data_IF_308584333975
#
_entry.id   IF_308584333975
#
_cell.length_a   1.000
_cell.length_b   1.000
_cell.length_c   1.000
_cell.angle_alpha   90.00
_cell.angle_beta   90.00
_cell.angle_gamma   90.00
#
_symmetry.space_group_name_H-M   'P 1'
#
loop_
_entity.id
_entity.type
_entity.pdbx_description
1 polymer ?
#
# COMPACT_ATOMS: atom_id res chain seq x y z
N UNK A 1 21.18 -16.28 -16.72
CA UNK A 1 19.81 -15.74 -16.80
C UNK A 1 19.50 -14.49 -15.47
N UNK A 2 19.04 -13.10 -15.35
CA UNK A 2 19.33 -12.55 -14.23
C UNK A 2 17.60 -12.05 -14.34
N UNK A 3 16.86 -12.38 -13.21
CA UNK A 3 15.51 -12.19 -13.20
C UNK A 3 15.70 -10.75 -12.35
N UNK A 4 14.24 -9.80 -13.35
CA UNK A 4 14.70 -8.57 -12.38
C UNK A 4 13.02 -8.15 -12.02
N UNK A 5 13.03 -7.40 -10.33
CA UNK A 5 11.84 -7.69 -9.96
C UNK A 5 11.13 -5.83 -10.19
N UNK A 6 12.43 -5.15 -10.22
CA UNK A 6 11.98 -3.73 -10.37
C UNK A 6 12.27 -3.43 -11.42
N UNK A 7 11.49 -2.95 -12.57
CA UNK A 7 11.91 -2.16 -13.98
C UNK A 7 13.10 -1.11 -13.81
N UNK A 8 12.61 -0.39 -12.75
CA UNK A 8 13.59 0.82 -12.68
C UNK A 8 15.14 0.04 -12.60
N UNK A 9 15.35 -0.92 -11.81
CA UNK A 9 16.80 -1.98 -11.93
C UNK A 9 17.43 -2.51 -13.13
N UNK A 10 16.57 -2.33 -14.16
CA UNK A 10 16.27 -3.21 -15.37
C UNK A 10 17.81 -1.98 -15.94
N UNK A 11 17.39 -0.80 -16.14
CA UNK A 11 18.70 -0.12 -16.97
C UNK A 11 20.16 -0.21 -16.35
N UNK A 12 20.24 -0.03 -15.35
CA UNK A 12 21.84 -0.45 -14.49
C UNK A 12 22.14 -1.77 -15.13
N UNK A 13 21.14 -3.09 -14.65
CA UNK A 13 22.08 -4.17 -14.91
C UNK A 13 21.81 -4.61 -16.27
N UNK A 14 21.11 -4.20 -17.14
CA UNK A 14 21.33 -4.15 -19.07
C UNK A 14 23.04 -3.38 -18.94
N UNK A 15 23.43 -2.10 -18.35
CA UNK A 15 24.78 -1.34 -18.52
C UNK A 15 25.79 -2.24 -18.05
N UNK A 16 25.87 -2.83 -17.01
CA UNK A 16 26.42 -4.00 -16.41
C UNK A 16 26.72 -5.88 -17.29
N UNK A 17 25.67 -6.47 -17.39
CA UNK A 17 25.46 -7.63 -17.87
C UNK A 17 26.89 -7.50 -19.11
N UNK A 18 27.23 -8.97 -18.85
CA UNK A 18 27.99 -9.49 -19.78
C UNK A 18 26.97 -9.73 -21.19
N UNK A 19 28.03 -10.14 -22.27
CA UNK A 19 27.24 -10.32 -23.73
C UNK A 19 25.71 -11.28 -23.85
N UNK A 20 26.38 -12.64 -23.48
CA UNK A 20 25.61 -13.27 -23.01
C UNK A 20 24.48 -13.54 -21.94
N UNK A 21 24.32 -12.72 -20.82
CA UNK A 21 23.36 -12.69 -20.09
C UNK A 21 22.20 -11.95 -20.36
N UNK A 22 21.02 -12.78 -20.21
CA UNK A 22 19.90 -12.29 -20.56
C UNK A 22 19.21 -11.98 -19.28
N UNK A 23 18.19 -11.01 -19.23
CA UNK A 23 17.49 -9.94 -18.14
C UNK A 23 16.45 -10.46 -18.69
N UNK A 24 15.01 -10.79 -17.43
CA UNK A 24 14.17 -10.88 -17.83
C UNK A 24 13.26 -10.25 -16.35
N UNK A 25 11.92 -9.48 -16.70
CA UNK A 25 11.33 -9.14 -16.07
C UNK A 25 10.41 -9.79 -15.03
N UNK A 26 10.27 -9.96 -14.16
CA UNK A 26 9.60 -10.98 -13.22
C UNK A 26 8.75 -9.97 -11.85
N UNK A 27 7.69 -9.97 -12.34
CA UNK A 27 6.84 -9.15 -11.69
C UNK A 27 6.84 -9.27 -10.39
N UNK A 28 6.47 -8.51 -8.91
CA UNK A 28 6.13 -8.79 -8.26
C UNK A 28 5.11 -9.55 -7.52
N UNK A 29 5.01 -10.58 -7.31
CA UNK A 29 3.87 -11.59 -6.84
C UNK A 29 3.25 -12.12 -5.23
N UNK A 30 2.38 -12.54 -5.29
CA UNK A 30 2.04 -12.99 -4.08
C UNK A 30 1.49 -14.35 -3.71
N UNK A 31 1.56 -15.19 -3.20
CA UNK A 31 1.05 -16.59 -3.17
C UNK A 31 -0.80 -16.57 -2.37
N UNK A 32 -1.54 -16.47 -3.38
CA UNK A 32 -2.90 -16.40 -2.52
C UNK A 32 -3.26 -17.69 -1.70
N UNK A 33 -2.39 -18.38 -1.85
CA UNK A 33 -2.48 -19.53 -0.36
C UNK A 33 -3.19 -19.06 0.77
N UNK A 34 -3.83 -19.09 1.53
CA UNK A 34 -4.10 -19.03 2.88
C UNK A 34 -4.81 -16.94 2.96
N UNK A 35 -5.07 -16.86 1.73
CA UNK A 35 -5.78 -15.59 1.81
C UNK A 35 -7.37 -15.88 1.61
N UNK A 36 -8.83 -15.23 2.20
CA UNK A 36 -9.86 -15.52 1.54
C UNK A 36 -9.99 -14.82 0.51
N UNK A 37 -11.01 -15.80 -0.59
CA UNK A 37 -10.95 -15.14 -2.08
C UNK A 37 -12.17 -13.56 -1.85
N UNK A 38 -11.60 -12.68 -2.66
CA UNK A 38 -12.82 -12.13 -2.45
C UNK A 38 -14.57 -12.39 -2.98
N UNK A 39 -15.08 -11.69 -2.26
CA UNK A 39 -16.55 -11.43 -2.72
C UNK A 39 -16.31 -11.16 -4.27
N UNK A 40 -17.45 -11.58 -5.44
CA UNK A 40 -17.54 -11.55 -6.86
C UNK A 40 -18.14 -9.82 -6.90
N UNK A 41 -18.51 -9.52 -6.29
CA UNK A 41 -18.82 -7.62 -6.42
C UNK A 41 -18.48 -7.10 -5.10
N UNK A 42 -17.61 -6.10 -5.24
CA UNK A 42 -17.49 -4.78 -4.10
C UNK A 42 -19.39 -4.71 -3.73
N UNK A 43 -19.67 -4.62 -2.41
CA UNK A 43 -20.89 -3.58 -1.99
C UNK A 43 -20.18 -1.98 -2.19
N UNK A 44 -20.75 -1.24 -2.99
CA UNK A 44 -20.48 0.45 -2.63
C UNK A 44 -21.31 0.71 -1.09
N UNK A 45 -20.84 0.73 -0.04
CA UNK A 45 -21.08 1.17 1.33
C UNK A 45 -21.32 3.01 1.02
N UNK A 46 -22.84 3.32 0.82
CA UNK A 46 -23.42 4.37 1.33
C UNK A 46 -22.56 5.10 2.94
N UNK A 47 -22.12 6.05 3.06
CA UNK A 47 -21.36 6.82 3.77
C UNK A 47 -20.12 7.37 3.19
N UNK A 48 -19.09 7.43 4.56
CA UNK A 48 -18.12 8.01 4.27
C UNK A 48 -16.90 7.78 3.75
N UNK A 49 -15.92 7.97 2.54
CA UNK A 49 -15.69 7.35 1.93
C UNK A 49 -14.25 6.85 3.20
N UNK A 50 -13.67 5.31 2.43
CA UNK A 50 -12.96 4.48 3.90
C UNK A 50 -11.78 4.28 3.26
N UNK A 51 -10.77 4.66 3.74
CA UNK A 51 -9.08 4.43 3.48
C UNK A 51 -8.95 3.58 4.73
N UNK A 52 -7.94 2.72 3.83
CA UNK A 52 -7.13 1.85 4.56
C UNK A 52 -5.70 2.38 4.39
N UNK A 53 -5.02 1.99 5.06
CA UNK A 53 -3.19 2.13 5.21
C UNK A 53 -3.04 0.71 6.02
N UNK A 54 -1.79 0.06 5.79
CA UNK A 54 -1.54 -1.08 6.38
C UNK A 54 0.56 -1.22 5.98
N UNK A 55 0.96 -0.67 6.93
CA UNK A 55 2.30 -0.54 7.14
C UNK A 55 3.00 -0.71 8.22
N UNK A 56 4.26 -0.96 8.89
CA UNK A 56 5.12 -0.88 9.80
C UNK A 56 5.63 0.42 10.14
N UNK A 57 5.03 0.66 11.48
CA UNK A 57 5.83 1.82 12.18
C UNK A 57 7.35 1.85 12.41
N UNK A 58 8.15 2.29 11.57
CA UNK A 58 9.60 2.41 11.44
C UNK A 58 10.07 3.86 11.57
N UNK A 59 11.03 4.18 12.16
CA UNK A 59 11.64 5.71 11.67
C UNK A 59 12.02 5.94 10.01
N UNK A 60 12.78 6.99 9.34
CA UNK A 60 12.78 7.11 8.08
C UNK A 60 11.60 7.25 6.96
N UNK A 61 12.06 6.20 6.16
CA UNK A 61 10.88 6.32 5.05
C UNK A 61 9.53 5.75 4.80
N UNK A 62 9.15 4.99 6.23
CA UNK A 62 7.81 4.54 6.63
C UNK A 62 7.11 6.16 7.28
N UNK A 63 7.70 6.34 8.07
CA UNK A 63 7.70 7.48 8.97
C UNK A 63 6.64 8.88 7.73
N UNK A 64 8.33 9.04 6.97
CA UNK A 64 8.09 9.51 6.21
C UNK A 64 6.44 9.41 5.00
N UNK A 65 6.19 8.70 4.50
CA UNK A 65 5.04 7.99 4.32
C UNK A 65 3.95 8.01 4.97
N UNK A 66 3.57 7.80 5.76
CA UNK A 66 2.67 8.49 7.13
C UNK A 66 2.73 9.97 7.24
N UNK A 67 3.55 11.13 7.27
CA UNK A 67 3.69 12.22 7.09
C UNK A 67 3.29 12.62 5.96
N UNK A 68 3.54 12.36 4.74
CA UNK A 68 2.86 12.67 3.43
C UNK A 68 1.48 12.14 3.46
N UNK A 69 1.23 11.31 3.97
CA UNK A 69 -0.81 10.61 4.02
C UNK A 69 -1.20 11.24 4.86
N UNK A 70 -0.84 12.21 6.22
CA UNK A 70 -1.50 13.21 7.13
C UNK A 70 -1.87 14.16 6.33
N UNK A 71 -0.39 15.16 5.78
CA UNK A 71 -0.68 16.13 4.66
C UNK A 71 -1.61 16.16 3.62
N UNK A 72 -1.73 14.78 2.93
CA UNK A 72 -2.42 14.88 2.00
C UNK A 72 -4.25 14.95 2.56
N UNK A 73 -4.24 14.06 3.42
CA UNK A 73 -5.89 14.25 4.14
C UNK A 73 -6.18 15.73 4.45
N UNK A 74 -5.02 16.47 5.19
CA UNK A 74 -5.73 17.61 5.85
C UNK A 74 -6.11 18.34 4.48
N UNK A 75 -6.19 18.21 3.11
CA UNK A 75 -6.72 18.81 2.30
C UNK A 75 -8.38 18.14 1.51
N UNK A 76 -8.46 17.34 2.40
CA UNK A 76 -9.43 16.71 1.44
C UNK A 76 -11.08 17.07 1.81
N UNK A 77 -10.71 18.47 2.66
CA UNK A 77 -12.34 19.02 3.23
C UNK A 77 -12.48 19.51 2.07
N UNK A 78 -14.52 19.29 1.83
CA UNK A 78 -15.44 18.90 2.77
C UNK A 78 -15.64 17.32 3.20
N UNK A 79 -14.63 16.59 1.95
CA UNK A 79 -15.18 15.52 1.84
C UNK A 79 -15.32 14.42 3.45
N UNK A 80 -16.06 13.51 3.09
CA UNK A 80 -16.16 12.57 4.45
C UNK A 80 -15.50 11.50 4.38
N UNK A 81 -14.58 10.81 5.52
CA UNK A 81 -13.74 10.76 5.18
C UNK A 81 -13.56 9.59 6.24
N UNK A 82 -13.44 8.34 6.85
CA UNK A 82 -12.48 7.47 7.61
C UNK A 82 -10.89 6.78 7.20
N UNK A 83 -10.24 6.51 8.04
CA UNK A 83 -8.90 6.23 8.05
C UNK A 83 -8.88 4.63 8.65
N UNK A 84 -8.70 3.49 8.74
CA UNK A 84 -8.18 2.66 9.31
C UNK A 84 -6.72 2.02 8.93
N UNK A 85 -5.83 2.79 9.98
CA UNK A 85 -4.55 2.01 10.10
C UNK A 85 -4.20 0.88 10.78
N UNK A 86 -3.91 -0.43 10.04
CA UNK A 86 -2.98 -0.88 10.62
C UNK A 86 -1.26 -1.22 10.65
N UNK A 87 -0.72 -1.41 11.62
CA UNK A 87 0.01 -1.94 11.82
C UNK A 87 0.82 -1.12 12.99
N UNK A 88 2.24 -1.16 13.55
CA UNK A 88 2.69 -1.12 14.44
C UNK A 88 4.39 -0.60 14.39
N UNK A 89 5.03 -0.12 15.83
CA UNK A 89 6.65 -0.29 15.51
C UNK A 89 7.04 1.20 16.40
N UNK A 90 7.89 1.16 16.65
CA UNK A 90 8.94 1.72 17.11
C UNK A 90 8.58 3.40 16.97
N UNK A 91 8.13 3.82 15.47
CA UNK A 91 7.72 5.28 15.69
C UNK A 91 6.24 5.43 15.70
N UNK A 92 5.70 4.39 16.41
CA UNK A 92 3.60 4.52 16.45
C UNK A 92 3.82 5.90 17.54
N UNK A 93 4.14 6.30 18.38
CA UNK A 93 4.24 7.49 19.20
C UNK A 93 3.65 9.16 18.05
N UNK A 94 4.83 8.64 16.95
CA UNK A 94 5.05 9.74 16.07
C UNK A 94 3.79 9.70 15.34
N UNK A 95 3.82 8.19 14.76
CA UNK A 95 2.43 8.48 13.88
C UNK A 95 1.40 8.50 13.88
N UNK A 96 1.00 8.41 15.56
CA UNK A 96 -0.14 9.02 16.63
C UNK A 96 -0.12 10.39 16.33
N UNK A 97 0.23 10.75 16.77
CA UNK A 97 0.70 12.60 16.51
C UNK A 97 0.83 13.13 15.82
N UNK A 98 1.00 12.70 14.33
CA UNK A 98 0.47 12.70 13.03
C UNK A 98 -1.11 13.10 12.39
N UNK A 99 -1.67 12.36 13.23
CA UNK A 99 -3.07 11.58 12.92
C UNK A 99 -3.97 12.20 13.97
N UNK A 100 -3.51 12.91 15.27
CA UNK A 100 -4.02 13.74 16.19
C UNK A 100 -5.08 14.54 15.74
N UNK A 101 -4.94 15.85 14.59
CA UNK A 101 -5.53 16.61 14.69
C UNK A 101 -7.19 15.78 13.92
N UNK A 102 -6.99 14.34 13.37
CA UNK A 102 -8.26 14.12 12.53
C UNK A 102 -9.10 13.45 13.47
N UNK A 103 -8.68 13.36 14.47
CA UNK A 103 -9.47 12.67 16.02
C UNK A 103 -10.62 11.53 15.32
N UNK A 104 -11.70 11.74 15.57
CA UNK A 104 -12.57 10.50 15.39
C UNK A 104 -12.16 9.98 13.85
N UNK A 105 -11.77 10.28 12.53
CA UNK A 105 -11.66 10.27 11.44
C UNK A 105 -11.11 9.16 11.26
N UNK A 106 -9.88 9.02 12.62
CA UNK A 106 -8.88 7.85 12.27
C UNK A 106 -8.68 6.88 13.41
N UNK A 107 -8.68 5.51 12.89
CA UNK A 107 -8.21 4.40 13.88
C UNK A 107 -7.62 3.40 13.60
N UNK A 108 -7.10 3.42 14.84
CA UNK A 108 -5.30 2.43 15.20
C UNK A 108 -5.95 1.36 15.26
N UNK A 109 -5.46 0.07 14.46
CA UNK A 109 -6.05 -1.52 14.93
C UNK A 109 -4.56 -2.08 15.35
N UNK A 110 -3.45 -1.53 15.48
CA UNK A 110 -2.23 -2.02 15.92
C UNK A 110 -1.89 -3.06 14.62
N UNK A 111 -1.06 -4.41 14.95
CA UNK A 111 -0.47 -5.27 14.24
C UNK A 111 -1.87 -6.23 14.32
N UNK A 112 -2.31 -6.64 13.29
CA UNK A 112 -3.29 -7.64 12.42
C UNK A 112 -2.12 -8.67 11.58
N UNK A 113 -2.40 -9.65 12.54
CA UNK A 113 -1.42 -11.32 12.23
C UNK A 113 -2.61 -11.94 11.40
N UNK A 114 -3.61 -12.14 11.77
CA UNK A 114 -4.67 -12.81 11.11
C UNK A 114 -4.70 -12.26 9.99
N UNK A 115 -4.61 -13.28 8.82
CA UNK A 115 -4.90 -12.77 7.33
C UNK A 115 -6.39 -13.25 6.98
N UNK A 116 -7.17 -13.32 7.66
CA UNK A 116 -8.32 -13.41 7.44
C UNK A 116 -9.50 -12.11 7.91
N UNK A 117 -8.63 -11.73 8.83
CA UNK A 117 -9.03 -10.12 9.74
C UNK A 117 -8.18 -9.05 8.75
N UNK A 118 -7.31 -9.17 8.38
CA UNK A 118 -6.77 -8.56 7.23
C UNK A 118 -7.46 -8.19 6.12
N UNK A 119 -7.86 -8.96 5.72
CA UNK A 119 -8.26 -9.30 4.40
C UNK A 119 -10.14 -8.92 4.60
N UNK A 120 -10.67 -8.83 5.51
CA UNK A 120 -11.81 -8.05 6.20
C UNK A 120 -11.60 -6.78 5.99
N UNK A 121 -10.72 -6.01 6.67
CA UNK A 121 -10.02 -4.59 6.55
C UNK A 121 -9.92 -4.08 5.43
N UNK A 122 -9.25 -4.70 4.49
CA UNK A 122 -9.28 -4.55 2.63
C UNK A 122 -10.59 -4.26 2.10
N UNK A 123 -11.66 -5.38 2.04
CA UNK A 123 -13.03 -5.69 1.76
C UNK A 123 -13.75 -4.55 2.46
N UNK A 124 -13.49 -3.91 3.60
CA UNK A 124 -14.61 -3.15 4.11
C UNK A 124 -13.69 -1.62 3.69
N UNK A 125 -12.73 -1.57 2.72
CA UNK A 125 -12.71 -0.50 2.51
C UNK A 125 -12.79 0.27 1.15
N UNK A 126 -12.76 1.75 0.77
CA UNK A 126 -13.02 1.71 -0.48
C UNK A 126 -11.33 2.28 -1.41
N UNK A 127 -10.36 2.59 -0.46
CA UNK A 127 -9.40 2.38 -1.53
C UNK A 127 -8.02 2.38 -0.36
N UNK A 128 -7.00 1.72 -0.40
CA UNK A 128 -5.64 1.75 0.02
C UNK A 128 -4.71 2.91 -0.51
N UNK A 129 -4.67 3.59 1.10
CA UNK A 129 -3.85 4.79 0.32
C UNK A 129 -2.57 4.55 1.24
N UNK A 130 -1.64 4.38 0.31
CA UNK A 130 -0.02 4.35 0.82
C UNK A 130 0.86 4.72 -0.14
N UNK A 131 1.42 6.26 0.41
CA UNK A 131 2.50 6.93 -0.61
C UNK A 131 4.04 6.48 -0.98
N UNK A 132 4.03 5.39 0.05
CA UNK A 132 5.23 4.35 -0.35
C UNK A 132 6.30 4.90 -0.41
N UNK A 133 6.94 5.94 -0.21
CA UNK A 133 7.99 6.64 -0.01
C UNK A 133 9.66 5.73 -0.10
N UNK A 134 10.25 5.44 -1.14
CA UNK A 134 11.08 4.61 -1.21
C UNK A 134 10.99 3.30 -1.04
N UNK A 135 9.72 2.67 -1.89
CA UNK A 135 9.00 1.45 -1.91
C UNK A 135 9.99 0.76 -2.63
N UNK A 136 10.35 -0.36 -2.24
CA UNK A 136 11.22 -1.40 -3.29
C UNK A 136 9.43 -2.13 -4.13
N UNK A 137 8.83 -2.73 -3.53
CA UNK A 137 7.89 -2.87 -4.22
C UNK A 137 6.55 -2.74 -3.68
N UNK A 138 6.32 -3.04 -2.05
CA UNK A 138 4.91 -2.95 -1.17
C UNK A 138 4.19 -4.13 -1.71
N UNK A 139 4.59 -4.95 -0.72
CA UNK A 139 3.43 -6.18 -0.24
C UNK A 139 2.05 -5.88 -0.35
N UNK A 140 1.62 -5.08 0.51
CA UNK A 140 0.82 -4.00 0.94
C UNK A 140 -0.38 -3.86 -0.23
N UNK A 141 0.37 -3.71 -1.75
CA UNK A 141 -0.37 -3.33 -3.23
C UNK A 141 -0.93 -4.75 -3.66
N UNK A 142 0.09 -5.87 -3.45
CA UNK A 142 -0.46 -7.14 -3.82
C UNK A 142 -1.46 -7.59 -3.12
N UNK A 143 -1.61 -7.30 -1.83
CA UNK A 143 -2.66 -8.07 -0.73
C UNK A 143 -4.18 -7.48 -1.12
N UNK A 144 -4.02 -5.80 -1.70
CA UNK A 144 -4.44 -5.28 -1.53
C UNK A 144 -5.65 -5.51 -3.16
N UNK A 145 -4.72 -5.51 -4.12
CA UNK A 145 -5.62 -6.36 -5.52
C UNK A 145 -6.08 -7.69 -5.27
N UNK A 146 -5.26 -8.52 -4.20
CA UNK A 146 -6.10 -9.78 -3.95
C UNK A 146 -7.52 -9.74 -3.63
N UNK A 147 -7.35 -8.94 -2.87
CA UNK A 147 -8.65 -8.69 -2.23
C UNK A 147 -9.96 -7.87 -3.37
N UNK A 148 -9.20 -6.88 -4.69
CA UNK A 148 -9.86 -6.27 -5.33
C UNK A 148 -10.01 -4.82 -4.80
N UNK A 149 -9.05 -4.04 -3.86
CA UNK A 149 -9.08 -3.20 -3.39
C UNK A 149 -7.66 -2.38 -4.03
N UNK A 150 -8.91 -0.92 -4.69
CA UNK A 150 -7.59 -0.08 -5.80
C UNK A 150 -6.97 0.66 -4.85
N UNK A 151 -5.69 0.79 -5.27
CA UNK A 151 -4.82 1.52 -4.71
C UNK A 151 -4.59 3.11 -4.93
N UNK A 152 -4.10 4.11 -3.87
CA UNK A 152 -3.41 5.21 -4.61
C UNK A 152 -2.25 5.31 -3.83
N UNK A 153 -1.12 5.63 -4.83
CA UNK A 153 0.29 5.41 -4.68
C UNK A 153 0.94 6.05 -4.73
N UNK A 154 2.21 6.48 -4.19
CA UNK A 154 3.10 7.21 -4.60
C UNK A 154 3.97 6.75 -6.18
N UNK A 155 4.59 6.90 -7.06
CA UNK A 155 5.32 6.36 -7.89
C UNK A 155 6.72 6.58 -7.42
N UNK A 156 7.00 6.04 -7.02
CA UNK A 156 8.29 6.02 -5.87
C UNK A 156 9.20 3.91 -6.30
N UNK A 157 10.33 3.90 -6.97
CA UNK A 157 10.92 2.83 -6.76
C UNK A 157 9.83 1.65 -7.61
N UNK A 158 9.48 0.27 -7.07
CA UNK A 158 9.37 -0.66 -7.97
C UNK A 158 7.39 -0.51 -7.60
N UNK A 159 6.97 0.45 -6.99
CA UNK A 159 5.59 0.76 -6.68
C UNK A 159 4.70 0.41 -8.04
N UNK A 160 5.52 1.00 -9.38
CA UNK A 160 4.84 1.35 -10.31
C UNK A 160 4.64 0.01 -11.32
N UNK A 161 5.38 -0.96 -11.14
CA UNK A 161 5.43 -2.51 -11.59
C UNK A 161 4.22 -3.22 -10.64
N UNK A 162 3.64 -2.72 -9.59
CA UNK A 162 2.64 -3.53 -9.26
C UNK A 162 1.36 -2.55 -9.31
N UNK A 163 1.15 -1.23 -8.82
CA UNK A 163 0.03 -0.39 -9.25
C UNK A 163 0.10 -0.08 -10.66
N UNK A 164 -0.95 -0.30 -11.48
CA UNK A 164 -1.17 0.07 -12.44
C UNK A 164 -2.35 1.13 -13.02
N UNK A 165 -1.91 2.10 -13.62
CA UNK A 165 -2.60 3.11 -13.36
C UNK A 165 -3.77 3.58 -13.97
N UNK A 166 -4.83 3.49 -13.18
CA UNK A 166 -6.17 3.35 -14.25
C UNK A 166 -6.94 2.15 -14.38
N UNK A 167 -6.38 0.78 -13.33
CA UNK A 167 -6.92 -0.50 -14.33
C UNK A 167 -6.65 -0.92 -12.15
N UNK A 168 -5.79 -1.08 -11.67
CA UNK A 168 -5.56 -1.30 -10.59
C UNK A 168 -5.08 -0.10 -9.06
N UNK A 169 -5.33 1.05 -9.93
CA UNK A 169 -5.15 2.22 -8.66
C UNK A 169 -4.93 3.42 -9.24
N UNK A 170 -4.33 5.09 -8.92
CA UNK A 170 -3.99 5.81 -9.27
C UNK A 170 -2.24 6.31 -8.68
#
# INVERSE_FOLDING_TARGET
LVLVLNPRDAVVLEAVKPPAQRIVALPPFLDPAGWPLPPAAPQPAGGPVRFLAVAMMRPGDKLASHALMADALSRLTPLDWRLDIVGDGPARPQVEALFAPFGGCVRFHGLVEDRGALAALYRDSDLLLWPAVNEAFGMVFLEAALQGLPAVAGDFGGVAGVVIHGETGL
#
